data_IF_035930322756
#
_entry.id   IF_035930322756
#
_cell.length_a   1.000
_cell.length_b   1.000
_cell.length_c   1.000
_cell.angle_alpha   90.00
_cell.angle_beta   90.00
_cell.angle_gamma   90.00
#
_symmetry.space_group_name_H-M   'P 1'
#
loop_
_entity.id
_entity.type
_entity.pdbx_description
1 polymer ?
#
# COMPACT_ATOMS: atom_id res chain seq x y z
N UNK A 1 10.72 5.63 -19.22
CA UNK A 1 10.10 6.75 -19.12
C UNK A 1 8.86 6.84 -18.85
N UNK A 2 8.52 6.98 -17.49
CA UNK A 2 7.06 6.74 -17.02
C UNK A 2 6.25 8.02 -17.52
N UNK A 3 4.89 7.28 -18.20
CA UNK A 3 4.11 7.78 -19.09
C UNK A 3 2.82 8.50 -17.75
N UNK A 4 2.04 9.25 -18.76
CA UNK A 4 0.88 9.56 -17.54
C UNK A 4 0.27 9.03 -17.22
N UNK A 5 -0.44 7.42 -17.27
CA UNK A 5 -1.11 6.65 -17.40
C UNK A 5 -0.28 6.28 -15.81
N UNK A 6 0.75 5.66 -16.10
CA UNK A 6 1.96 4.80 -14.69
C UNK A 6 1.89 5.89 -13.67
N UNK A 7 1.98 7.55 -14.26
CA UNK A 7 2.18 8.25 -13.37
C UNK A 7 0.82 8.12 -12.36
N UNK A 8 -0.68 8.07 -12.82
CA UNK A 8 -1.86 8.50 -12.60
C UNK A 8 -2.00 6.81 -11.61
N UNK A 9 -1.48 5.70 -12.05
CA UNK A 9 -1.73 4.88 -10.84
C UNK A 9 -0.97 4.42 -9.88
N UNK A 10 0.06 4.92 -9.95
CA UNK A 10 1.44 5.51 -9.02
C UNK A 10 0.78 6.34 -7.93
N UNK A 11 -0.09 7.75 -8.44
CA UNK A 11 -0.84 8.45 -7.28
C UNK A 11 -1.61 8.04 -6.76
N UNK A 12 -2.46 7.05 -6.98
CA UNK A 12 -3.53 5.87 -6.47
C UNK A 12 -2.77 5.16 -5.39
N UNK A 13 -1.88 4.18 -6.24
CA UNK A 13 -1.44 3.20 -4.85
C UNK A 13 -0.53 3.64 -3.41
N UNK A 14 -0.16 4.92 -4.19
CA UNK A 14 0.48 6.02 -2.73
C UNK A 14 -0.92 6.40 -1.97
N UNK A 15 -1.68 6.96 -2.33
CA UNK A 15 -2.80 7.50 -1.96
C UNK A 15 -3.62 5.95 -0.97
N UNK A 16 -3.39 4.84 -1.61
CA UNK A 16 -3.78 3.43 -0.69
C UNK A 16 -3.18 3.23 -0.07
N UNK A 17 -2.18 3.25 0.01
CA UNK A 17 -0.72 3.27 0.68
C UNK A 17 -1.56 3.46 2.53
N UNK A 18 -1.40 5.43 2.60
CA UNK A 18 -1.39 5.53 3.30
C UNK A 18 -3.16 5.22 4.35
N UNK A 19 -3.83 5.37 3.22
CA UNK A 19 -5.25 4.37 4.21
C UNK A 19 -4.90 3.01 4.96
N UNK A 20 -4.34 1.94 4.15
CA UNK A 20 -3.81 0.96 4.56
C UNK A 20 -3.09 0.90 5.52
N UNK A 21 -1.93 1.89 5.70
CA UNK A 21 -1.24 2.43 7.10
C UNK A 21 -2.01 2.46 8.25
N UNK A 22 -2.97 3.21 7.74
CA UNK A 22 -4.03 3.60 8.90
C UNK A 22 -4.78 2.45 9.29
N UNK A 23 -5.19 1.56 8.78
CA UNK A 23 -5.62 0.12 9.32
C UNK A 23 -4.79 -0.50 9.65
N UNK A 24 -3.11 -0.78 9.63
CA UNK A 24 -2.37 -1.22 9.90
C UNK A 24 -2.19 -0.75 11.53
N UNK A 25 -1.67 0.38 11.50
CA UNK A 25 -1.76 1.33 12.77
C UNK A 25 -3.11 0.85 13.73
N UNK A 26 -3.89 0.93 13.57
CA UNK A 26 -5.52 0.41 13.69
C UNK A 26 -5.71 -1.15 14.81
N UNK A 27 -4.94 -2.01 13.60
CA UNK A 27 -5.11 -3.24 14.27
C UNK A 27 -4.00 -3.43 15.26
N UNK A 28 -2.83 -2.76 15.05
CA UNK A 28 -1.75 -3.18 15.90
C UNK A 28 -2.10 -2.07 17.47
N UNK A 29 -3.01 -1.30 17.62
CA UNK A 29 -3.18 -0.50 18.78
C UNK A 29 -4.66 -1.64 19.42
N UNK A 30 -5.60 -2.14 18.56
CA UNK A 30 -6.04 -3.35 18.82
C UNK A 30 -6.14 -4.40 18.84
N UNK A 31 -4.51 -4.90 18.87
CA UNK A 31 -3.98 -6.17 19.08
C UNK A 31 -4.37 -7.44 18.64
N UNK A 32 -5.16 -6.66 17.26
CA UNK A 32 -5.64 -7.29 16.09
C UNK A 32 -4.62 -8.12 15.41
N UNK A 33 -3.79 -9.21 15.87
CA UNK A 33 -2.98 -9.59 14.89
C UNK A 33 -3.74 -10.21 13.47
N UNK A 34 -4.42 -11.07 13.31
CA UNK A 34 -4.97 -10.81 11.77
C UNK A 34 -5.20 -9.54 10.71
N UNK A 35 -6.03 -8.61 11.33
CA UNK A 35 -5.82 -7.39 10.50
C UNK A 35 -4.23 -6.93 10.28
N UNK A 36 -3.59 -6.56 11.51
CA UNK A 36 -2.37 -6.11 11.28
C UNK A 36 -2.05 -7.22 9.91
N UNK A 37 -1.84 -8.06 10.17
CA UNK A 37 -1.01 -8.73 8.73
C UNK A 37 -1.75 -8.94 7.84
N UNK A 38 -2.85 -9.17 7.68
CA UNK A 38 -3.69 -8.53 6.03
C UNK A 38 -2.82 -7.09 5.73
N UNK A 39 -3.06 -6.21 6.74
CA UNK A 39 -2.92 -5.10 6.15
C UNK A 39 -1.61 -4.74 5.86
N UNK A 40 -0.32 -5.41 6.19
CA UNK A 40 0.82 -5.58 6.14
C UNK A 40 0.78 -6.05 4.64
N UNK A 41 0.03 -7.42 4.39
CA UNK A 41 0.33 -8.09 2.78
C UNK A 41 0.02 -7.03 1.85
N UNK A 42 -1.36 -6.03 2.38
CA UNK A 42 -1.48 -5.59 1.24
C UNK A 42 -0.72 -4.08 0.83
N UNK A 43 0.09 -3.86 1.72
CA UNK A 43 1.44 -2.36 1.36
C UNK A 43 2.60 -3.08 1.12
N UNK A 44 2.73 -4.80 1.72
CA UNK A 44 3.95 -4.96 0.91
C UNK A 44 3.62 -5.75 -0.87
N UNK A 45 1.93 -5.63 -0.92
CA UNK A 45 1.63 -5.98 -2.68
C UNK A 45 1.87 -4.28 -3.23
N UNK A 46 1.60 -3.13 -2.48
CA UNK A 46 1.36 -1.55 -3.40
C UNK A 46 3.18 -1.46 -3.57
N UNK A 47 3.80 -2.22 -2.92
CA UNK A 47 5.58 -1.33 -2.76
C UNK A 47 5.86 -2.49 -4.24
N UNK A 48 5.67 -3.99 -4.19
CA UNK A 48 5.68 -4.48 -5.59
C UNK A 48 5.33 -4.01 -6.66
N UNK A 49 3.99 -3.58 -6.75
CA UNK A 49 3.42 -2.28 -7.80
C UNK A 49 4.04 -1.00 -8.27
N UNK A 50 4.35 -1.02 -7.24
CA UNK A 50 5.36 0.55 -7.32
C UNK A 50 6.70 -0.26 -7.91
N UNK A 51 7.17 -0.67 -7.80
CA UNK A 51 8.35 -1.07 -7.94
C UNK A 51 8.92 -1.85 -9.36
N UNK A 52 7.59 -2.20 -10.01
CA UNK A 52 7.28 -2.89 -11.07
C UNK A 52 6.95 -1.91 -12.42
N UNK A 53 6.44 -0.50 -11.49
CA UNK A 53 6.35 0.74 -12.97
C UNK A 53 7.50 1.16 -12.80
N UNK A 54 8.26 1.61 -11.56
CA UNK A 54 9.82 2.34 -11.74
C UNK A 54 10.59 1.58 -12.64
N UNK A 55 10.78 0.54 -12.11
CA UNK A 55 11.55 -0.34 -13.24
C UNK A 55 11.69 0.15 -14.52
#
# INVERSE_FOLDING_TARGET
>A
MIDLNELQVLAQLVDNSDIILGKLEKAFNKKDAKGFNEAKKEILEIQRKISDIVK
#
